data_IF_792014038055
#
_entry.id   IF_792014038055
#
_cell.length_a   1.000
_cell.length_b   1.000
_cell.length_c   1.000
_cell.angle_alpha   90.00
_cell.angle_beta   90.00
_cell.angle_gamma   90.00
#
_symmetry.space_group_name_H-M   'P 1'
#
loop_
_entity.id
_entity.type
_entity.pdbx_description
1 polymer ?
#
# COMPACT_ATOMS: atom_id res chain seq x y z
N UNK A 1 -20.25 5.44 -12.94
CA UNK A 1 -19.59 4.38 -14.34
C UNK A 1 -18.65 4.03 -14.04
N UNK A 2 -18.56 2.49 -14.07
CA UNK A 2 -17.48 1.97 -13.69
C UNK A 2 -16.99 1.25 -15.54
N UNK A 3 -15.96 2.15 -16.06
CA UNK A 3 -15.08 1.89 -17.12
C UNK A 3 -15.06 0.03 -16.94
N UNK A 4 -15.60 -0.42 -18.22
CA UNK A 4 -15.10 -1.49 -19.11
C UNK A 4 -13.71 -1.92 -19.68
N UNK A 5 -12.96 -2.48 -19.59
CA UNK A 5 -11.86 -3.58 -20.46
C UNK A 5 -10.84 -3.07 -20.20
N UNK A 6 -9.57 -3.93 -20.05
CA UNK A 6 -8.95 -4.58 -20.62
C UNK A 6 -8.57 -5.37 -19.88
N UNK A 7 -8.36 -6.49 -20.46
CA UNK A 7 -6.85 -8.00 -19.26
C UNK A 7 -5.62 -7.47 -19.12
N UNK A 8 -5.52 -7.69 -17.94
CA UNK A 8 -4.33 -7.55 -17.29
C UNK A 8 -3.07 -7.82 -18.20
N UNK A 9 -2.03 -7.46 -19.14
CA UNK A 9 -1.08 -7.62 -19.57
C UNK A 9 0.00 -7.57 -18.66
N UNK A 10 0.40 -8.27 -18.09
CA UNK A 10 1.68 -8.18 -17.05
C UNK A 10 2.73 -8.11 -18.43
N UNK A 11 3.41 -7.16 -18.29
CA UNK A 11 5.00 -6.87 -19.23
C UNK A 11 5.53 -7.82 -19.53
N UNK A 12 5.52 -8.12 -20.74
CA UNK A 12 6.04 -9.56 -21.37
C UNK A 12 7.68 -9.61 -21.42
N UNK A 13 8.49 -8.56 -20.85
CA UNK A 13 9.76 -8.87 -20.28
C UNK A 13 10.03 -8.81 -18.76
N UNK A 14 8.81 -8.95 -18.23
CA UNK A 14 9.40 -9.32 -16.11
C UNK A 14 9.13 -11.00 -16.93
N UNK A 15 9.34 -12.19 -17.84
CA UNK A 15 9.72 -13.05 -18.17
C UNK A 15 11.04 -14.35 -17.82
N UNK A 16 12.05 -13.34 -16.98
CA UNK A 16 13.33 -13.98 -16.31
C UNK A 16 12.55 -14.83 -15.11
N UNK A 17 12.67 -16.26 -15.69
CA UNK A 17 12.15 -16.98 -14.26
C UNK A 17 13.74 -16.82 -13.69
N UNK A 18 13.79 -16.90 -12.12
CA UNK A 18 14.49 -16.51 -11.36
C UNK A 18 15.69 -18.19 -11.21
N UNK A 19 16.58 -17.56 -11.24
CA UNK A 19 17.55 -18.81 -11.19
C UNK A 19 17.15 -19.50 -10.32
N UNK A 20 17.70 -20.74 -10.54
CA UNK A 20 17.21 -22.54 -9.63
C UNK A 20 17.23 -22.25 -8.21
N UNK A 21 17.77 -21.70 -7.56
CA UNK A 21 18.44 -21.70 -6.00
C UNK A 21 17.72 -20.13 -5.53
N UNK A 22 17.46 -19.12 -6.41
CA UNK A 22 16.71 -18.09 -5.75
C UNK A 22 15.29 -18.07 -5.38
N UNK A 23 15.19 -17.82 -3.99
CA UNK A 23 13.58 -17.64 -3.58
C UNK A 23 13.25 -15.70 -3.62
N UNK A 24 12.79 -15.68 -4.61
CA UNK A 24 11.56 -14.26 -5.16
C UNK A 24 10.46 -14.16 -4.43
N UNK A 25 10.52 -13.43 -3.49
CA UNK A 25 9.39 -12.70 -2.86
C UNK A 25 8.78 -11.31 -3.50
N UNK A 26 7.38 -11.26 -3.36
CA UNK A 26 6.59 -10.02 -3.74
C UNK A 26 5.86 -9.68 -2.88
N UNK A 27 5.53 -8.56 -2.89
CA UNK A 27 4.58 -7.72 -1.86
C UNK A 27 3.31 -7.93 -1.97
N UNK A 28 2.98 -8.85 -1.49
CA UNK A 28 1.45 -9.17 -1.28
C UNK A 28 0.16 -7.76 -0.62
N UNK A 29 0.11 -7.24 0.50
CA UNK A 29 -0.90 -6.85 1.06
C UNK A 29 -0.33 -5.64 1.88
N UNK A 30 -0.27 -4.95 2.12
CA UNK A 30 -0.36 -3.70 3.25
C UNK A 30 0.30 -1.87 2.39
N UNK A 31 0.70 -1.18 3.53
CA UNK A 31 1.11 -0.09 2.97
C UNK A 31 2.20 -0.16 1.89
N UNK A 32 2.30 0.57 1.32
CA UNK A 32 3.63 1.03 0.55
C UNK A 32 4.69 1.98 1.18
N UNK A 33 5.57 1.65 1.10
CA UNK A 33 6.49 2.95 1.79
C UNK A 33 7.68 2.77 1.22
N UNK A 34 7.62 4.62 0.76
CA UNK A 34 9.25 5.11 -0.36
C UNK A 34 10.77 4.85 1.01
N UNK A 35 11.19 3.98 0.56
CA UNK A 35 12.61 4.32 1.23
C UNK A 35 13.90 4.10 0.57
N UNK A 36 15.06 4.85 1.24
CA UNK A 36 16.54 4.37 0.51
C UNK A 36 16.87 3.87 1.19
N UNK A 37 17.81 2.79 0.50
CA UNK A 37 18.53 1.36 1.35
C UNK A 37 17.82 1.11 2.30
N UNK A 38 16.23 0.60 2.70
CA UNK A 38 15.63 0.48 4.02
C UNK A 38 15.23 1.44 4.53
N UNK A 39 15.87 2.86 5.02
CA UNK A 39 15.50 3.45 5.52
C UNK A 39 14.84 5.41 5.06
N UNK A 40 13.64 5.64 6.10
CA UNK A 40 12.78 7.04 5.67
C UNK A 40 13.41 7.70 5.97
N UNK A 41 14.11 8.60 4.84
CA UNK A 41 15.12 9.48 4.97
C UNK A 41 13.52 11.24 4.76
N UNK A 42 12.79 11.03 4.17
CA UNK A 42 11.44 11.65 4.53
C UNK A 42 11.00 12.39 6.34
N UNK A 43 10.82 11.09 6.80
CA UNK A 43 10.25 11.39 8.31
C UNK A 43 11.51 11.69 9.10
N UNK A 44 12.80 11.42 8.69
CA UNK A 44 14.16 12.10 9.58
C UNK A 44 14.05 13.53 9.13
N UNK A 45 13.97 13.60 7.90
CA UNK A 45 14.40 15.33 7.27
C UNK A 45 13.07 16.08 8.01
N UNK A 46 11.90 15.84 7.88
CA UNK A 46 10.68 16.47 8.55
C UNK A 46 10.68 16.53 10.44
N UNK A 47 11.11 15.97 11.26
CA UNK A 47 10.83 15.51 12.69
C UNK A 47 12.07 15.15 13.57
N UNK A 48 13.27 14.98 12.60
CA UNK A 48 14.73 14.60 13.44
C UNK A 48 14.38 13.43 13.60
N UNK A 49 13.30 12.70 13.46
CA UNK A 49 12.63 11.37 13.92
C UNK A 49 13.01 10.22 13.18
N UNK A 50 13.93 9.39 12.80
CA UNK A 50 13.88 7.96 11.80
C UNK A 50 12.84 7.22 12.13
N UNK A 51 11.97 6.88 11.45
CA UNK A 51 10.65 5.76 11.83
C UNK A 51 11.53 3.84 11.79
N UNK A 52 13.40 3.94 11.39
CA UNK A 52 13.68 2.96 11.52
C UNK A 52 14.30 2.54 13.35
N UNK A 53 14.22 3.83 13.73
CA UNK A 53 14.84 4.06 15.26
C UNK A 53 13.92 4.00 15.95
N UNK A 54 12.84 5.00 15.56
CA UNK A 54 11.89 5.67 16.70
C UNK A 54 10.19 4.82 16.37
N UNK A 55 10.25 3.66 15.50
CA UNK A 55 9.21 3.18 15.16
C UNK A 55 7.82 4.10 14.19
N UNK A 56 7.67 5.03 14.58
CA UNK A 56 6.89 5.73 13.70
C UNK A 56 7.05 6.87 12.43
N UNK A 57 6.71 6.85 11.20
CA UNK A 57 6.92 7.43 10.24
C UNK A 57 6.41 9.04 10.30
N UNK A 58 5.15 9.16 11.47
CA UNK A 58 5.17 9.96 11.75
C UNK A 58 4.55 10.08 13.30
N UNK A 59 5.69 10.59 13.78
CA UNK A 59 5.17 10.55 15.65
C UNK A 59 4.49 11.67 15.93
N UNK A 60 3.61 10.97 16.85
CA UNK A 60 2.20 11.82 17.32
C UNK A 60 1.97 13.06 17.68
N UNK A 61 3.44 13.28 18.93
CA UNK A 61 3.70 14.69 18.94
C UNK A 61 3.92 15.89 17.97
N UNK A 62 4.63 15.36 16.95
CA UNK A 62 4.89 16.06 15.73
C UNK A 62 3.73 16.50 14.62
N UNK A 63 2.53 15.46 14.98
CA UNK A 63 1.24 15.50 14.10
C UNK A 63 0.41 16.89 14.68
N UNK A 64 -0.09 17.24 13.79
CA UNK A 64 -1.30 18.54 13.77
C UNK A 64 -2.30 18.57 13.09
N UNK A 65 -3.25 18.46 13.48
CA UNK A 65 -4.68 18.42 12.70
C UNK A 65 -5.59 20.20 13.19
N UNK A 66 -5.43 20.79 12.09
CA UNK A 66 -6.31 22.32 11.87
C UNK A 66 -7.31 22.57 11.10
N UNK A 67 -8.37 22.97 11.89
CA UNK A 67 -9.54 22.95 10.74
C UNK A 67 -9.09 25.06 10.21
N UNK A 68 -9.18 24.97 8.84
CA UNK A 68 -8.60 26.07 8.66
C UNK A 68 -10.32 26.83 7.25
N UNK A 69 -10.19 27.81 6.81
CA UNK A 69 -11.46 28.64 6.29
C UNK A 69 -11.56 27.72 4.76
N UNK A 70 -10.44 26.73 4.50
CA UNK A 70 -10.16 26.13 3.20
C UNK A 70 -10.44 24.42 3.38
N UNK A 71 -10.67 24.06 4.45
CA UNK A 71 -10.71 22.86 5.08
C UNK A 71 -9.73 21.97 6.26
N UNK A 72 -9.61 21.21 6.45
CA UNK A 72 -8.91 20.76 7.21
C UNK A 72 -7.08 20.00 6.78
N UNK A 73 -6.75 21.11 7.65
CA UNK A 73 -5.30 20.71 7.63
C UNK A 73 -4.61 19.69 8.43
N UNK A 74 -3.42 18.43 7.70
CA UNK A 74 -2.95 17.85 8.32
C UNK A 74 -1.46 18.20 8.66
N UNK A 75 -0.54 18.84 9.69
CA UNK A 75 0.87 18.85 9.63
C UNK A 75 1.63 17.72 10.53
N UNK A 76 2.83 17.99 9.59
CA UNK A 76 3.96 17.20 10.68
C UNK A 76 4.54 18.15 10.63
N UNK A 77 4.78 18.38 11.87
CA UNK A 77 6.39 19.48 12.47
C UNK A 77 6.19 20.26 11.59
N UNK A 78 5.39 21.40 11.68
CA UNK A 78 4.70 22.62 10.97
C UNK A 78 4.62 22.60 9.27
N UNK A 79 5.35 20.73 8.72
CA UNK A 79 4.56 21.30 7.29
C UNK A 79 3.47 21.02 6.93
N UNK A 80 3.10 21.16 5.88
CA UNK A 80 1.52 20.99 5.44
C UNK A 80 1.76 19.48 4.68
N UNK A 81 0.48 18.73 4.61
CA UNK A 81 0.66 17.22 4.54
C UNK A 81 -0.35 17.17 3.78
N UNK A 82 -1.22 17.52 3.83
CA UNK A 82 -2.49 17.43 2.90
C UNK A 82 -3.71 18.40 3.48
N UNK A 83 -4.77 18.83 2.86
CA UNK A 83 -5.56 19.85 3.36
C UNK A 83 -7.21 18.75 3.19
N UNK A 84 -7.88 18.56 3.34
CA UNK A 84 -8.96 17.60 3.39
C UNK A 84 -10.44 18.68 3.68
N UNK A 85 -11.26 18.41 2.61
CA UNK A 85 -12.62 18.87 2.08
C UNK A 85 -13.40 18.59 4.15
N UNK A 86 -14.50 19.02 4.30
CA UNK A 86 -15.27 18.12 5.71
C UNK A 86 -15.86 17.20 5.40
N UNK A 87 -16.58 16.33 4.14
CA UNK A 87 -16.78 15.05 3.56
C UNK A 87 -15.63 14.28 2.93
N UNK A 88 -14.39 15.02 2.66
CA UNK A 88 -13.48 13.88 2.35
C UNK A 88 -12.91 13.00 4.19
N UNK A 89 -12.16 12.00 3.56
CA UNK A 89 -11.81 11.19 4.56
C UNK A 89 -10.24 11.76 4.67
N UNK A 90 -9.90 11.97 6.18
CA UNK A 90 -8.74 11.98 6.76
C UNK A 90 -7.48 11.17 6.67
N UNK A 91 -6.58 10.77 6.08
CA UNK A 91 -5.20 9.69 6.02
C UNK A 91 -5.01 10.31 7.10
N UNK A 92 -3.78 9.49 7.92
CA UNK A 92 -3.07 9.81 9.13
C UNK A 92 -1.66 10.52 8.05
N UNK A 93 -0.91 11.40 8.98
CA UNK A 93 -0.24 12.39 8.09
C UNK A 93 0.69 12.06 8.15
N UNK A 94 1.38 11.27 6.97
CA UNK A 94 2.53 10.39 6.58
C UNK A 94 3.20 11.20 5.73
N UNK A 95 4.28 11.53 5.24
CA UNK A 95 4.68 12.75 4.38
C UNK A 95 4.88 12.15 3.23
N UNK A 96 5.10 10.66 2.90
CA UNK A 96 5.08 10.11 1.12
C UNK A 96 3.55 9.85 0.51
N UNK A 97 2.38 10.44 2.02
CA UNK A 97 1.51 10.17 1.18
C UNK A 97 0.81 11.40 1.34
N UNK A 98 1.33 12.58 1.17
CA UNK A 98 0.52 13.92 1.27
C UNK A 98 0.41 14.41 -0.07
N UNK A 99 -0.81 15.69 -0.32
CA UNK A 99 -0.82 16.66 -1.84
C UNK A 99 0.36 17.36 -1.61
N UNK A 100 0.85 17.25 -2.62
CA UNK A 100 2.14 18.67 -3.41
C UNK A 100 1.44 19.42 -4.19
N UNK A 101 1.75 20.43 -4.16
CA UNK A 101 1.80 21.34 -5.24
C UNK A 101 3.50 21.13 -6.20
N UNK A 102 3.11 20.49 -6.93
CA UNK A 102 4.40 20.31 -8.17
C UNK A 102 3.89 20.81 -9.75
N UNK A 103 4.76 21.87 -9.49
CA UNK A 103 4.57 22.81 -10.98
C UNK A 103 3.22 22.89 -10.54
N UNK A 104 2.06 23.19 -11.44
CA UNK A 104 0.70 23.99 -11.43
C UNK A 104 -0.33 22.74 -10.79
N UNK A 105 0.02 21.53 -10.87
CA UNK A 105 -0.71 20.32 -10.45
C UNK A 105 -0.89 20.20 -8.62
N UNK A 106 -1.58 19.70 -8.02
CA UNK A 106 -1.77 19.64 -6.49
C UNK A 106 -2.08 18.24 -6.50
N UNK A 107 -1.27 16.76 -6.20
CA UNK A 107 -1.88 15.80 -6.11
C UNK A 107 -0.74 14.90 -5.29
N UNK A 108 -1.36 13.69 -5.06
CA UNK A 108 -0.14 12.59 -4.63
C UNK A 108 0.75 12.31 -5.29
N UNK A 109 1.79 13.14 -5.28
CA UNK A 109 3.17 13.43 -6.08
C UNK A 109 4.32 12.17 -5.65
N UNK A 110 4.03 11.48 -4.13
CA UNK A 110 4.99 9.97 -3.97
C UNK A 110 4.36 8.91 -4.08
N UNK A 111 3.01 8.87 -3.05
CA UNK A 111 1.97 7.99 -2.80
C UNK A 111 0.89 8.20 -2.44
N UNK A 112 -0.30 7.04 -2.88
CA UNK A 112 -1.59 7.68 -2.60
C UNK A 112 -1.89 6.86 -1.30
N UNK A 113 -2.83 7.32 -0.49
CA UNK A 113 -3.18 6.41 0.97
C UNK A 113 -3.92 5.50 1.16
N UNK A 114 -3.20 4.20 0.67
CA UNK A 114 -3.82 3.18 -0.34
C UNK A 114 -3.42 2.08 0.28
N UNK A 115 -3.62 1.02 0.57
CA UNK A 115 -3.04 -0.42 0.56
C UNK A 115 -2.72 -1.51 -0.68
N UNK A 116 -1.13 -1.67 -0.99
CA UNK A 116 -1.12 -2.93 -2.28
C UNK A 116 -1.91 -4.18 -1.77
N UNK A 117 -2.71 -4.76 -2.30
CA UNK A 117 -3.81 -5.63 -2.82
C UNK A 117 -3.34 -6.68 -3.93
N UNK A 118 -2.69 -7.59 -3.88
CA UNK A 118 -2.47 -8.36 -5.23
C UNK A 118 -2.44 -9.60 -5.28
N UNK A 119 -3.97 -9.76 -4.40
CA UNK A 119 -4.75 -11.19 -4.11
C UNK A 119 -5.31 -11.81 -5.44
N UNK A 120 -5.89 -11.00 -6.26
CA UNK A 120 -6.04 -11.00 -7.19
C UNK A 120 -5.43 -12.04 -8.30
N UNK A 121 -3.78 -11.60 -7.93
CA UNK A 121 -2.55 -11.90 -9.03
C UNK A 121 -1.91 -13.22 -8.46
N UNK A 122 -2.76 -13.85 -7.57
CA UNK A 122 -2.09 -14.74 -6.65
C UNK A 122 -1.66 -15.94 -8.06
N UNK A 123 -2.45 -16.20 -8.76
CA UNK A 123 -2.06 -17.22 -10.19
C UNK A 123 -0.80 -17.17 -10.61
N UNK A 124 -0.65 -15.55 -11.26
CA UNK A 124 -0.15 -15.16 -12.02
C UNK A 124 1.30 -15.01 -11.37
N UNK A 125 1.34 -14.79 -9.68
CA UNK A 125 2.36 -13.97 -9.17
C UNK A 125 3.43 -15.77 -8.67
N UNK A 126 2.23 -17.02 -9.05
CA UNK A 126 2.99 -18.30 -8.67
C UNK A 126 3.15 -18.81 -10.10
N UNK A 127 2.60 -18.53 -11.52
CA UNK A 127 3.19 -19.23 -12.71
C UNK A 127 4.47 -18.07 -12.64
N UNK A 128 4.74 -16.84 -12.33
CA UNK A 128 6.12 -16.65 -12.19
C UNK A 128 6.94 -16.91 -11.53
N UNK A 129 6.80 -17.77 -10.66
CA UNK A 129 7.58 -18.57 -10.09
C UNK A 129 8.20 -17.64 -8.71
N UNK A 130 7.14 -16.88 -8.08
CA UNK A 130 7.21 -16.19 -6.57
C UNK A 130 7.48 -17.15 -5.79
N UNK A 131 7.61 -17.45 -4.78
CA UNK A 131 7.83 -18.45 -3.57
C UNK A 131 7.37 -18.07 -2.32
N UNK A 132 7.37 -16.88 -2.44
CA UNK A 132 7.09 -16.32 -0.61
C UNK A 132 6.24 -14.95 -1.12
N UNK A 133 5.02 -14.84 -0.61
CA UNK A 133 4.53 -13.36 -0.23
C UNK A 133 4.78 -12.55 1.19
N UNK A 134 5.37 -11.41 0.82
CA UNK A 134 5.22 -9.86 1.96
C UNK A 134 3.87 -9.74 2.45
N UNK A 135 3.37 -9.92 3.87
CA UNK A 135 2.64 -8.84 3.85
C UNK A 135 3.40 -7.42 4.83
N UNK A 136 2.77 -6.75 4.81
CA UNK A 136 2.89 -5.28 5.38
C UNK A 136 2.21 -5.05 7.01
N UNK A 137 2.83 -4.78 8.17
CA UNK A 137 1.83 -4.39 9.17
C UNK A 137 2.43 -4.17 10.52
N UNK A 138 3.14 -3.21 9.84
CA UNK A 138 4.54 -2.35 11.23
C UNK A 138 3.47 -2.01 11.81
N UNK A 139 3.59 -1.97 13.82
CA UNK A 139 3.18 -1.49 14.40
C UNK A 139 1.30 -1.35 14.10
N UNK A 140 0.92 -2.67 13.53
CA UNK A 140 -0.59 -3.29 13.61
C UNK A 140 -1.09 -4.10 14.67
N UNK A 141 -2.09 -4.21 14.71
CA UNK A 141 -2.89 -4.97 16.12
C UNK A 141 -2.70 -6.76 15.96
N UNK A 142 -2.31 -7.30 16.70
CA UNK A 142 -2.03 -8.66 16.70
C UNK A 142 -3.57 -8.90 16.01
N UNK A 143 -5.04 -8.43 15.82
CA UNK A 143 -6.15 -8.82 15.37
C UNK A 143 -5.53 -8.61 13.53
N UNK A 144 -5.59 -7.53 13.75
CA UNK A 144 -5.11 -7.40 12.06
C UNK A 144 -4.09 -8.61 11.56
N UNK A 145 -3.23 -9.17 12.27
CA UNK A 145 -2.21 -9.30 11.40
C UNK A 145 -2.59 -10.89 11.42
N UNK A 146 -3.41 -11.47 12.32
CA UNK A 146 -4.30 -12.64 12.44
C UNK A 146 -5.68 -12.46 10.71
N UNK A 147 -6.17 -11.30 10.83
CA UNK A 147 -7.30 -11.58 9.93
C UNK A 147 -6.53 -11.47 8.77
N UNK A 148 -5.45 -10.60 8.07
CA UNK A 148 -4.53 -10.30 7.02
C UNK A 148 -4.30 -11.74 6.82
N UNK A 149 -3.35 -12.48 7.66
CA UNK A 149 -2.52 -14.01 7.16
C UNK A 149 -3.81 -14.79 7.15
N UNK A 150 -4.72 -14.87 7.83
CA UNK A 150 -5.72 -16.01 7.54
C UNK A 150 -6.37 -16.00 6.17
N UNK A 151 -6.67 -14.81 5.92
CA UNK A 151 -7.02 -14.54 4.44
C UNK A 151 -6.38 -15.52 3.60
N UNK A 152 -4.97 -14.67 3.28
CA UNK A 152 -3.59 -14.99 2.41
C UNK A 152 -3.20 -16.50 2.68
N UNK A 153 -3.23 -16.81 4.12
CA UNK A 153 -3.26 -18.54 3.62
C UNK A 153 -4.22 -19.19 3.14
N UNK A 154 -5.62 -18.86 3.56
CA UNK A 154 -7.06 -19.68 2.74
C UNK A 154 -6.49 -19.02 0.83
N UNK A 155 -6.52 -18.43 0.61
CA UNK A 155 -5.92 -18.20 -0.91
C UNK A 155 -4.87 -18.87 -1.22
N UNK A 156 -3.87 -19.15 -0.67
CA UNK A 156 -2.83 -19.79 -1.33
C UNK A 156 -3.00 -21.21 -1.05
N UNK A 157 -4.19 -21.92 -0.42
CA UNK A 157 -4.52 -23.11 0.11
C UNK A 157 -5.07 -23.23 -1.00
N UNK A 158 -6.21 -22.43 -1.03
CA UNK A 158 -7.48 -22.77 -2.09
C UNK A 158 -6.57 -22.55 -3.72
N UNK A 159 -5.46 -21.91 -3.78
CA UNK A 159 -4.62 -22.05 -5.26
C UNK A 159 -4.08 -23.41 -4.95
N UNK A 160 -3.40 -24.09 -4.07
CA UNK A 160 -2.74 -25.16 -4.10
C UNK A 160 -3.77 -26.83 -4.27
N UNK A 161 -4.80 -26.14 -3.80
CA UNK A 161 -5.94 -27.14 -4.40
C UNK A 161 -6.85 -27.36 -5.60
N UNK A 162 -6.31 -26.34 -6.17
CA UNK A 162 -8.08 -26.31 -7.67
C UNK A 162 -6.97 -24.58 -8.02
N UNK A 163 -5.66 -25.24 -8.78
CA UNK A 163 -5.13 -23.81 -9.62
C UNK A 163 -6.00 -23.49 -10.73
N UNK A 164 -6.79 -24.35 -11.27
CA UNK A 164 -7.02 -23.93 -12.73
C UNK A 164 -8.85 -22.93 -12.62
N UNK A 165 -9.34 -23.16 -10.92
CA UNK A 165 -10.41 -22.67 -10.78
C UNK A 165 -9.78 -21.78 -9.59
N UNK A 166 -9.08 -21.14 -9.39
CA UNK A 166 -8.82 -20.35 -8.50
C UNK A 166 -9.42 -18.73 -8.62
N UNK A 167 -10.78 -18.48 -7.50
CA UNK A 167 -11.18 -17.20 -7.71
C UNK A 167 -11.25 -16.94 -6.13
N UNK A 168 -11.04 -15.64 -6.19
CA UNK A 168 -10.81 -14.63 -4.61
C UNK A 168 -12.56 -14.48 -4.63
N UNK A 169 -12.81 -15.24 -3.20
CA UNK A 169 -13.75 -15.11 -2.26
C UNK A 169 -14.13 -13.69 -1.81
N UNK A 170 -15.58 -13.36 -2.25
CA UNK A 170 -15.89 -12.14 -1.73
C UNK A 170 -15.69 -11.49 -0.26
N UNK A 171 -15.31 -12.46 0.94
CA UNK A 171 -15.50 -12.36 2.16
C UNK A 171 -14.20 -11.57 2.40
N UNK A 172 -12.93 -12.35 1.67
CA UNK A 172 -11.61 -12.61 1.58
C UNK A 172 -11.03 -10.85 1.14
N UNK A 173 -11.77 -10.27 0.07
CA UNK A 173 -11.82 -8.92 -0.52
C UNK A 173 -12.19 -8.10 0.86
N UNK A 174 -13.50 -8.33 1.05
CA UNK A 174 -14.04 -7.19 2.80
C UNK A 174 -13.44 -7.53 3.63
N UNK A 175 -12.81 -8.41 4.02
CA UNK A 175 -11.55 -8.34 5.07
C UNK A 175 -10.64 -7.31 4.91
N UNK A 176 -10.15 -7.72 3.77
CA UNK A 176 -8.85 -6.84 3.57
C UNK A 176 -9.24 -5.63 3.59
N UNK A 177 -10.53 -5.22 2.94
CA UNK A 177 -10.43 -3.51 2.28
C UNK A 177 -10.90 -3.25 3.57
N UNK A 178 -11.97 -3.85 4.61
CA UNK A 178 -11.91 -3.17 5.98
C UNK A 178 -10.41 -2.71 6.60
N UNK A 179 -9.91 -3.36 6.40
CA UNK A 179 -7.97 -2.45 6.64
C UNK A 179 -7.26 -2.19 6.14
N UNK A 180 -7.40 -2.25 4.99
CA UNK A 180 -7.14 -0.91 4.14
C UNK A 180 -6.77 0.30 4.62
N UNK A 181 -5.31 0.90 4.64
CA UNK A 181 -5.82 2.58 4.49
C UNK A 181 -6.54 2.77 3.54
N UNK A 182 -7.57 4.10 3.78
CA UNK A 182 -8.12 4.94 3.20
C UNK A 182 -9.61 3.74 2.66
N UNK A 183 -9.60 2.93 3.24
CA UNK A 183 -10.28 1.77 3.09
C UNK A 183 -10.62 1.11 1.52
N UNK A 184 -9.46 1.59 1.29
CA UNK A 184 -9.50 1.53 -0.36
C UNK A 184 -7.45 0.76 -0.51
N UNK A 185 -7.84 -0.08 -1.87
CA UNK A 185 -6.46 -0.74 -2.31
C UNK A 185 -6.43 -0.26 -3.49
N UNK A 186 -5.13 -0.61 -4.02
CA UNK A 186 -4.48 -0.41 -5.33
C UNK A 186 -3.86 -1.92 -5.64
N UNK A 187 -3.68 -1.81 -6.97
CA UNK A 187 -2.48 -2.72 -7.75
C UNK A 187 -1.17 -1.84 -7.88
N UNK A 188 -1.19 -0.99 -7.35
CA UNK A 188 0.01 0.02 -7.36
C UNK A 188 0.68 0.56 -8.62
N UNK A 189 2.26 0.10 -8.99
CA UNK A 189 2.80 0.02 -10.51
C UNK A 189 2.19 -1.14 -11.15
N UNK A 190 1.26 -1.96 -10.95
CA UNK A 190 0.29 -2.78 -11.89
C UNK A 190 -0.87 -2.35 -12.63
N UNK A 191 -1.11 -1.13 -11.94
CA UNK A 191 -2.27 -0.54 -12.60
C UNK A 191 -1.78 0.86 -12.92
N UNK A 192 -0.89 1.78 -12.77
CA UNK A 192 -0.03 3.02 -13.22
C UNK A 192 0.68 3.51 -14.40
N UNK A 193 0.13 4.09 -15.47
CA UNK A 193 1.17 4.48 -15.98
C UNK A 193 1.78 4.99 -15.74
N UNK A 194 3.40 4.72 -16.21
CA UNK A 194 4.44 5.35 -15.77
C UNK A 194 4.30 6.83 -16.56
N UNK A 195 4.49 8.53 -15.62
CA UNK A 195 4.56 9.65 -16.20
C UNK A 195 6.03 9.62 -16.05
#
# INVERSE_FOLDING_TARGET
PIHSESPLTINPSARAKPPPNNITICHGFGGLCVMVEGRCALSAYATGESPNCHGACSPGKHVRWAQTPQGMETRLNGILIDRFADDERAGYPTLCKGRFAVHDETYYAIEEPTSLNTLELLPELAKAGIRAIKLEGRQRSPAYVRQVTSVWRAALDRLRAHPAGFAVERDWMATLNAVSEGQSHTLGAYYRPWK
#
